data_IF_420968940900
#
_entry.id   IF_420968940900
#
_cell.length_a   1.000
_cell.length_b   1.000
_cell.length_c   1.000
_cell.angle_alpha   90.00
_cell.angle_beta   90.00
_cell.angle_gamma   90.00
#
_symmetry.space_group_name_H-M   'P 1'
#
loop_
_entity.id
_entity.type
_entity.pdbx_description
1 polymer ?
#
# COMPACT_ATOMS: atom_id res chain seq x y z
N UNK A 1 12.75 4.45 48.23
CA UNK A 1 11.81 4.50 46.97
C UNK A 1 11.98 3.31 46.33
N UNK A 2 10.45 3.19 46.46
CA UNK A 2 9.73 1.48 46.79
C UNK A 2 9.59 0.85 45.80
N UNK A 3 10.13 -0.27 45.91
CA UNK A 3 9.21 -1.14 44.57
C UNK A 3 8.57 -1.54 44.11
N UNK A 4 7.17 -0.80 44.71
CA UNK A 4 5.50 -0.80 44.13
C UNK A 4 5.90 0.72 43.23
N UNK A 5 6.72 1.73 43.45
CA UNK A 5 6.46 2.69 42.69
C UNK A 5 7.11 2.90 40.84
N UNK A 6 8.64 2.28 41.38
CA UNK A 6 8.93 1.71 40.10
C UNK A 6 8.27 0.56 39.18
N UNK A 7 7.85 -0.65 39.77
CA UNK A 7 6.61 -1.60 39.45
C UNK A 7 5.46 -0.78 38.34
N UNK A 8 5.04 0.30 38.91
CA UNK A 8 4.13 1.15 38.77
C UNK A 8 4.30 1.72 37.34
N UNK A 9 5.59 2.78 37.70
CA UNK A 9 6.00 3.26 35.96
C UNK A 9 6.73 2.60 35.09
N UNK A 10 7.24 1.74 35.02
CA UNK A 10 7.40 0.49 34.55
C UNK A 10 6.15 -0.09 33.41
N UNK A 11 4.88 -0.48 34.30
CA UNK A 11 3.82 -0.77 33.86
C UNK A 11 2.49 -0.01 32.76
N UNK A 12 3.18 1.20 33.23
CA UNK A 12 2.61 2.29 32.10
C UNK A 12 3.34 3.13 31.33
N UNK A 13 4.82 2.97 31.52
CA UNK A 13 5.71 2.99 30.06
C UNK A 13 5.15 1.38 29.21
N UNK A 14 5.10 0.64 29.52
CA UNK A 14 4.66 -0.69 29.06
C UNK A 14 3.13 -0.53 28.03
N UNK A 15 2.28 -0.32 29.02
CA UNK A 15 1.21 0.31 28.48
C UNK A 15 0.98 1.73 27.17
N UNK A 16 2.02 2.19 27.48
CA UNK A 16 1.93 3.21 26.47
C UNK A 16 2.94 2.87 25.17
N UNK A 17 3.68 1.86 24.88
CA UNK A 17 4.83 1.30 24.09
C UNK A 17 4.05 0.65 23.59
N UNK A 18 2.96 -0.64 24.16
CA UNK A 18 1.77 -1.25 23.48
C UNK A 18 1.30 -0.59 22.56
N UNK A 19 0.17 0.36 23.14
CA UNK A 19 -0.71 1.11 22.18
C UNK A 19 -0.11 1.86 21.25
N UNK A 20 1.23 2.34 20.97
CA UNK A 20 1.57 3.37 20.39
C UNK A 20 1.97 1.73 19.17
N UNK A 21 2.56 0.88 19.34
CA UNK A 21 2.18 -0.28 18.54
C UNK A 21 1.58 -0.65 17.77
N UNK A 22 0.41 -0.70 18.86
CA UNK A 22 -0.70 -1.30 18.25
C UNK A 22 -1.46 -0.39 17.20
N UNK A 23 -1.18 1.14 17.11
CA UNK A 23 -1.40 2.52 15.99
C UNK A 23 -0.55 2.07 14.66
N UNK A 24 0.86 2.03 14.91
CA UNK A 24 1.76 1.82 14.16
C UNK A 24 1.33 0.36 13.03
N UNK A 25 0.82 -0.51 13.57
CA UNK A 25 0.48 -2.01 13.14
C UNK A 25 -1.16 -1.32 12.50
N UNK A 26 -1.62 -1.04 13.35
CA UNK A 26 -3.30 -0.59 12.45
C UNK A 26 -2.66 0.16 11.19
N UNK A 27 -1.96 1.44 11.18
CA UNK A 27 -1.68 2.34 10.40
C UNK A 27 -1.20 1.69 9.25
N UNK A 28 0.20 1.02 9.02
CA UNK A 28 0.66 0.24 8.02
C UNK A 28 -0.68 -1.24 7.36
N UNK A 29 -1.58 -1.27 8.02
CA UNK A 29 -2.43 -2.36 7.70
C UNK A 29 -3.42 -1.41 7.08
N UNK A 30 -3.86 -0.54 6.89
CA UNK A 30 -5.07 0.41 6.61
C UNK A 30 -4.30 0.51 5.12
N UNK A 31 -2.77 1.39 5.03
CA UNK A 31 -2.03 1.60 3.71
C UNK A 31 -1.70 0.37 2.86
N UNK A 32 -1.30 -0.86 3.54
CA UNK A 32 -1.49 -2.17 2.73
C UNK A 32 -2.22 -2.47 2.29
N UNK A 33 -3.66 -2.39 2.98
CA UNK A 33 -4.98 -2.81 2.27
C UNK A 33 -5.19 -1.94 1.32
N UNK A 34 -5.18 -0.45 0.95
CA UNK A 34 -4.85 0.10 0.33
C UNK A 34 -3.71 -0.56 -1.16
N UNK A 35 -3.11 -0.28 -0.52
CA UNK A 35 -2.16 -1.14 -1.73
C UNK A 35 -2.67 -2.35 -2.76
N UNK A 36 -3.28 -3.37 -1.52
CA UNK A 36 -3.86 -4.45 -2.25
C UNK A 36 -5.26 -4.22 -3.22
N UNK A 37 -5.49 -3.16 -3.11
CA UNK A 37 -7.13 -2.44 -3.85
C UNK A 37 -6.36 -2.06 -5.12
N UNK A 38 -5.50 -1.24 -4.79
CA UNK A 38 -4.77 -0.72 -6.33
C UNK A 38 -3.91 -1.78 -7.01
N UNK A 39 -3.39 -2.76 -6.51
CA UNK A 39 -3.26 -3.74 -6.97
C UNK A 39 -3.96 -4.64 -7.96
N UNK A 40 -5.16 -5.20 -6.69
CA UNK A 40 -6.35 -5.78 -7.40
C UNK A 40 -6.60 -4.38 -9.28
N UNK A 41 -6.94 -3.88 -8.84
CA UNK A 41 -7.31 -2.86 -9.99
C UNK A 41 -6.49 -3.24 -11.40
N UNK A 42 -4.85 -2.97 -11.05
CA UNK A 42 -4.13 -3.18 -11.90
C UNK A 42 -4.71 -4.71 -12.84
N UNK A 43 -4.94 -5.46 -11.88
CA UNK A 43 -5.31 -7.05 -12.53
C UNK A 43 -6.53 -7.03 -13.58
N UNK A 44 -7.49 -5.99 -12.88
CA UNK A 44 -8.54 -6.04 -13.40
C UNK A 44 -7.94 -5.26 -15.17
N UNK A 45 -7.62 -4.40 -15.43
CA UNK A 45 -7.14 -3.61 -16.04
C UNK A 45 -6.40 -4.25 -17.07
N UNK A 46 -5.66 -5.19 -16.54
CA UNK A 46 -4.67 -6.89 -17.64
C UNK A 46 -5.89 -7.54 -17.52
N UNK A 47 -6.79 -7.93 -17.60
CA UNK A 47 -7.76 -8.77 -17.77
C UNK A 47 -8.64 -8.16 -18.76
N UNK A 48 -8.85 -6.92 -18.27
CA UNK A 48 -9.61 -6.23 -19.56
C UNK A 48 -9.21 -6.06 -21.12
N UNK A 49 -7.96 -5.21 -20.95
CA UNK A 49 -6.95 -5.63 -21.97
C UNK A 49 -6.51 -7.03 -22.54
N UNK A 50 -6.72 -8.07 -22.24
CA UNK A 50 -6.89 -8.85 -22.73
C UNK A 50 -7.90 -9.43 -23.18
N UNK A 51 -8.77 -9.23 -22.56
CA UNK A 51 -10.32 -9.74 -23.53
C UNK A 51 -10.24 -8.35 -24.44
N UNK A 52 -9.99 -7.10 -24.35
CA UNK A 52 -9.86 -6.37 -25.72
C UNK A 52 -8.93 -6.93 -27.05
N UNK A 53 -7.91 -7.44 -26.89
CA UNK A 53 -7.01 -7.71 -27.74
C UNK A 53 -7.56 -9.61 -28.15
N UNK A 54 -8.16 -10.06 -27.65
CA UNK A 54 -8.75 -11.21 -27.80
C UNK A 54 -9.58 -11.01 -28.87
N UNK A 55 -11.00 -10.37 -29.08
CA UNK A 55 -11.66 -9.51 -29.74
C UNK A 55 -11.44 -9.18 -30.39
N UNK A 56 -9.93 -8.16 -30.30
CA UNK A 56 -9.44 -7.66 -31.86
C UNK A 56 -9.22 -8.57 -32.65
N UNK A 57 -8.10 -10.06 -32.25
CA UNK A 57 -7.65 -10.86 -32.55
C UNK A 57 -8.75 -11.44 -33.68
N UNK A 58 -9.77 -11.93 -32.90
CA UNK A 58 -10.49 -13.16 -33.22
C UNK A 58 -11.48 -12.37 -34.79
N UNK A 59 -11.52 -10.77 -34.85
CA UNK A 59 -12.25 -10.13 -35.36
C UNK A 59 -11.59 -9.50 -36.70
N UNK A 60 -10.21 -10.09 -37.12
CA UNK A 60 -9.15 -9.99 -37.90
C UNK A 60 -9.01 -8.36 -37.99
N UNK A 61 -8.97 -8.12 -36.91
CA UNK A 61 -8.58 -6.49 -36.62
C UNK A 61 -7.15 -6.30 -36.51
N UNK A 62 -6.40 -5.35 -36.69
CA UNK A 62 -4.77 -4.82 -36.75
C UNK A 62 -4.70 -4.16 -35.44
N UNK A 63 -3.98 -4.85 -34.25
CA UNK A 63 -4.25 -4.13 -33.08
C UNK A 63 -2.55 -3.01 -33.20
N UNK A 64 -2.89 -1.99 -32.69
CA UNK A 64 -1.58 -0.97 -32.81
C UNK A 64 -1.49 -0.21 -31.58
N UNK A 65 -0.27 -0.35 -31.38
CA UNK A 65 0.18 0.86 -30.27
C UNK A 65 -0.20 2.12 -30.02
N UNK A 66 -0.87 2.50 -31.00
CA UNK A 66 -1.35 4.06 -30.75
C UNK A 66 -3.00 3.89 -30.70
N UNK A 67 -3.53 2.35 -30.45
CA UNK A 67 -4.68 2.25 -29.98
C UNK A 67 -5.10 2.76 -28.67
N UNK A 68 -6.04 3.73 -28.47
CA UNK A 68 -6.74 4.87 -27.59
C UNK A 68 -6.93 4.10 -26.18
N UNK A 69 -7.41 2.89 -26.14
CA UNK A 69 -7.75 1.86 -25.39
C UNK A 69 -6.41 1.39 -24.60
N UNK A 70 -5.84 1.09 -25.29
CA UNK A 70 -4.11 0.75 -25.35
C UNK A 70 -4.04 1.17 -24.62
N UNK A 71 -3.89 2.69 -25.01
CA UNK A 71 -2.62 3.49 -24.52
C UNK A 71 -3.12 3.94 -22.94
N UNK A 72 -4.50 4.18 -23.05
CA UNK A 72 -5.06 4.49 -21.38
C UNK A 72 -4.71 3.57 -20.50
N UNK A 73 -4.97 2.30 -21.11
CA UNK A 73 -5.05 1.39 -19.76
C UNK A 73 -3.18 1.05 -19.14
N UNK A 74 -2.28 1.20 -20.09
CA UNK A 74 -1.24 1.84 -19.96
C UNK A 74 -0.83 2.79 -18.86
N UNK A 75 -1.39 4.12 -19.41
CA UNK A 75 -1.52 5.29 -18.51
C UNK A 75 -1.95 4.67 -17.14
N UNK A 76 -3.24 4.13 -17.10
CA UNK A 76 -3.71 3.84 -15.81
C UNK A 76 -3.04 2.90 -14.72
N UNK A 77 -2.45 2.11 -15.28
CA UNK A 77 -1.35 1.15 -14.60
C UNK A 77 -0.54 1.84 -14.59
N UNK A 78 0.21 2.36 -15.29
CA UNK A 78 1.37 3.60 -14.90
C UNK A 78 1.17 4.21 -13.31
N UNK A 79 -0.02 4.85 -13.24
CA UNK A 79 -0.49 5.71 -12.31
C UNK A 79 -0.86 5.20 -10.95
N UNK A 80 -1.42 3.78 -11.12
CA UNK A 80 -1.87 3.04 -9.91
C UNK A 80 -0.19 2.76 -9.32
N UNK A 81 0.67 2.56 -10.37
CA UNK A 81 2.26 1.77 -9.49
C UNK A 81 2.68 2.71 -8.90
N UNK A 82 2.70 4.15 -9.42
CA UNK A 82 3.37 5.37 -8.93
C UNK A 82 2.71 5.18 -7.58
N UNK A 83 0.89 5.67 -7.48
CA UNK A 83 0.72 5.44 -5.97
C UNK A 83 0.89 4.11 -4.95
N UNK A 84 0.72 2.90 -5.74
CA UNK A 84 1.60 2.20 -4.99
C UNK A 84 3.21 2.44 -4.16
N UNK A 85 3.94 2.93 -5.28
CA UNK A 85 4.94 3.41 -4.76
C UNK A 85 5.01 4.51 -3.37
N UNK A 86 4.31 5.38 -3.90
CA UNK A 86 3.94 6.50 -2.40
C UNK A 86 3.89 5.88 -1.45
N UNK A 87 2.87 5.33 -1.57
CA UNK A 87 2.36 4.24 -0.44
C UNK A 87 3.19 3.58 0.64
N UNK A 88 4.07 2.43 0.03
CA UNK A 88 5.13 2.01 0.38
C UNK A 88 5.97 3.27 1.00
N UNK A 89 6.30 3.92 0.46
CA UNK A 89 7.21 5.50 0.97
C UNK A 89 6.60 5.97 2.10
N UNK A 90 5.08 5.80 2.17
CA UNK A 90 4.50 6.16 3.27
C UNK A 90 4.67 5.10 4.86
N UNK A 91 4.41 3.83 4.40
CA UNK A 91 4.99 3.20 5.48
C UNK A 91 6.28 2.78 6.16
N UNK A 92 6.79 3.22 5.38
CA UNK A 92 8.42 3.32 5.61
C UNK A 92 8.63 4.85 6.73
N UNK A 93 7.72 5.40 6.55
CA UNK A 93 8.13 6.82 7.28
C UNK A 93 6.94 6.73 8.61
N UNK A 94 6.06 5.75 8.49
CA UNK A 94 5.91 5.35 9.61
C UNK A 94 6.75 4.21 10.38
N UNK A 95 7.19 3.17 10.09
CA UNK A 95 8.17 2.36 10.40
C UNK A 95 9.26 3.96 11.30
N UNK A 96 9.76 4.39 10.33
CA UNK A 96 10.72 5.51 10.50
C UNK A 96 10.08 6.27 11.98
N UNK A 97 9.04 6.72 12.11
CA UNK A 97 8.47 7.93 13.50
C UNK A 97 8.18 6.93 14.27
N UNK A 98 8.11 5.65 14.29
CA UNK A 98 7.87 5.34 15.62
C UNK A 98 9.40 4.48 16.36
N UNK A 99 10.22 4.01 15.37
CA UNK A 99 11.63 3.88 15.95
C UNK A 99 12.03 4.84 16.51
N UNK A 100 12.19 5.66 16.14
CA UNK A 100 12.75 7.40 16.72
C UNK A 100 12.33 7.82 17.75
N UNK A 101 10.80 7.28 17.93
CA UNK A 101 10.38 7.65 19.48
C UNK A 101 10.54 6.36 20.33
N UNK A 102 11.09 5.41 19.96
CA UNK A 102 11.72 4.63 20.93
C UNK A 102 13.43 4.70 21.15
N UNK A 103 13.85 5.07 20.41
CA UNK A 103 15.60 4.99 20.42
C UNK A 103 15.96 6.26 21.17
N UNK A 104 15.12 7.45 21.37
CA UNK A 104 15.44 8.24 22.40
C UNK A 104 15.23 8.24 24.09
#
# INVERSE_FOLDING_TARGET
>A
MGILKDAGESLVNFSERFLDKTEELAQIARITMEIKKLEHSIKEIYLNTGKYVYDQVVSDRTISNTDDFIIKAVATINDYKTKIQEKQNEIQKVKEHYESKYHR
#
